data_IF_338809972658
#
_entry.id   IF_338809972658
#
_cell.length_a   1.000
_cell.length_b   1.000
_cell.length_c   1.000
_cell.angle_alpha   90.00
_cell.angle_beta   90.00
_cell.angle_gamma   90.00
#
_symmetry.space_group_name_H-M   'P 1'
#
loop_
_entity.id
_entity.type
_entity.pdbx_description
1 polymer ?
#
# COMPACT_ATOMS: atom_id res chain seq x y z
N UNK A 1 -0.88 18.83 52.83
CA UNK A 1 -0.17 18.73 51.45
C UNK A 1 -0.91 17.90 50.38
N UNK A 2 -2.19 17.88 50.84
CA UNK A 2 -3.48 16.97 50.51
C UNK A 2 -3.51 17.78 48.55
N UNK A 3 -2.79 19.21 48.30
CA UNK A 3 -3.32 19.64 46.99
C UNK A 3 -1.93 19.07 46.23
N UNK A 4 -0.79 18.84 46.73
CA UNK A 4 0.26 18.43 45.77
C UNK A 4 0.04 16.93 45.12
N UNK A 5 -0.60 15.82 46.57
CA UNK A 5 -0.97 14.45 45.82
C UNK A 5 -1.84 14.11 45.40
N UNK A 6 -2.95 15.20 44.71
CA UNK A 6 -4.04 15.93 44.27
C UNK A 6 -3.62 16.07 42.98
N UNK A 7 -2.88 17.02 43.26
CA UNK A 7 -1.79 17.41 41.60
C UNK A 7 -1.02 16.55 40.81
N UNK A 8 -0.22 15.85 41.88
CA UNK A 8 0.40 14.75 41.45
C UNK A 8 -0.44 13.46 40.80
N UNK A 9 -1.37 13.00 41.82
CA UNK A 9 -2.48 12.40 40.66
C UNK A 9 -3.32 12.28 39.36
N UNK A 10 -3.40 13.87 39.20
CA UNK A 10 -3.68 14.33 38.14
C UNK A 10 -2.85 14.23 36.96
N UNK A 11 -1.76 14.20 37.00
CA UNK A 11 -0.54 14.30 36.02
C UNK A 11 -0.40 12.92 36.46
N UNK A 12 -0.21 12.30 37.25
CA UNK A 12 -0.06 10.62 36.60
C UNK A 12 -1.00 10.29 35.97
N UNK A 13 -2.45 10.29 36.30
CA UNK A 13 -3.49 10.17 35.23
C UNK A 13 -3.22 10.38 33.51
N UNK A 14 -3.06 12.08 33.39
CA UNK A 14 -2.46 12.82 31.97
C UNK A 14 -1.74 11.55 31.70
N UNK A 15 -0.68 11.63 32.52
CA UNK A 15 0.79 11.08 31.66
C UNK A 15 0.26 9.82 30.91
N UNK A 16 -0.34 8.83 31.85
CA UNK A 16 -1.51 7.53 31.40
C UNK A 16 -2.14 7.84 30.15
N UNK A 17 -3.09 8.58 29.89
CA UNK A 17 -3.65 9.09 29.01
C UNK A 17 -2.67 9.35 27.66
N UNK A 18 -1.95 10.04 28.23
CA UNK A 18 -0.77 10.66 26.92
C UNK A 18 -0.33 9.38 26.47
N UNK A 19 0.26 8.47 26.91
CA UNK A 19 1.10 6.94 27.06
C UNK A 19 0.27 6.24 25.86
N UNK A 20 -1.12 6.03 26.39
CA UNK A 20 -2.12 5.72 26.11
C UNK A 20 -2.23 5.80 24.22
N UNK A 21 -2.46 7.25 24.40
CA UNK A 21 -2.92 7.79 22.85
C UNK A 21 -1.03 7.57 21.79
N UNK A 22 -0.34 7.24 22.36
CA UNK A 22 0.96 6.86 21.63
C UNK A 22 1.11 5.83 21.51
N UNK A 23 0.90 4.92 22.15
CA UNK A 23 0.72 3.10 22.08
C UNK A 23 -0.67 3.36 20.48
N UNK A 24 -1.75 4.13 21.03
CA UNK A 24 -2.76 3.94 19.64
C UNK A 24 -1.79 4.16 18.43
N UNK A 25 -1.70 5.63 18.60
CA UNK A 25 -0.96 6.10 17.77
C UNK A 25 0.05 5.02 16.50
N UNK A 26 0.76 5.07 17.34
CA UNK A 26 1.75 3.83 16.77
C UNK A 26 1.38 3.27 16.80
N UNK A 27 0.77 2.16 17.13
CA UNK A 27 -0.49 0.73 16.85
C UNK A 27 -1.08 1.06 15.13
N UNK A 28 -1.70 2.19 14.86
CA UNK A 28 -2.40 2.67 13.65
C UNK A 28 -1.43 2.90 12.83
N UNK A 29 -0.38 3.98 13.20
CA UNK A 29 0.75 4.08 11.98
C UNK A 29 1.21 2.76 11.35
N UNK A 30 1.20 1.88 12.37
CA UNK A 30 1.99 0.57 11.93
C UNK A 30 1.31 -0.53 11.19
N UNK A 31 0.10 -0.17 11.55
CA UNK A 31 -0.92 -1.11 10.36
C UNK A 31 -1.02 -0.46 9.27
N UNK A 32 -1.14 1.22 9.34
CA UNK A 32 -1.09 1.89 7.41
C UNK A 32 0.47 1.28 7.39
N UNK A 33 1.20 1.47 7.95
CA UNK A 33 2.33 0.59 7.07
C UNK A 33 2.59 -0.03 6.41
N UNK A 34 2.02 -1.36 7.02
CA UNK A 34 1.79 -2.94 6.31
C UNK A 34 0.69 -2.20 5.50
N UNK A 35 -0.55 -1.82 5.13
CA UNK A 35 -1.45 -1.28 4.42
C UNK A 35 -0.94 -0.80 3.09
N UNK A 36 0.30 -0.04 3.51
CA UNK A 36 0.60 0.44 2.23
C UNK A 36 2.18 -0.41 1.62
N UNK A 37 2.87 -1.47 2.44
CA UNK A 37 3.37 -2.39 1.66
C UNK A 37 2.49 -3.41 0.59
N UNK A 38 1.26 -3.72 1.42
CA UNK A 38 0.59 -4.53 0.67
C UNK A 38 0.23 -4.26 -0.47
N UNK A 39 -0.06 -2.53 -0.71
CA UNK A 39 -0.85 -1.89 -1.92
C UNK A 39 0.30 -2.61 -2.62
N UNK A 40 2.05 -1.12 -2.49
CA UNK A 40 2.65 -1.69 -3.32
C UNK A 40 2.95 -3.11 -3.73
N UNK A 41 2.92 -3.99 -3.18
CA UNK A 41 2.90 -5.42 -3.63
C UNK A 41 2.03 -5.76 -4.79
N UNK A 42 0.63 -5.15 -4.26
CA UNK A 42 -0.30 -4.98 -5.39
C UNK A 42 -0.02 -4.65 -6.97
N UNK A 43 0.51 -3.57 -6.79
CA UNK A 43 1.09 -2.53 -7.92
C UNK A 43 1.72 -3.63 -8.30
N UNK A 44 2.86 -3.67 -8.15
CA UNK A 44 3.99 -4.14 -8.89
C UNK A 44 3.43 -5.67 -9.44
N UNK A 45 2.61 -6.24 -9.22
CA UNK A 45 1.72 -7.26 -9.67
C UNK A 45 1.02 -6.95 -10.87
N UNK A 46 0.34 -5.96 -10.45
CA UNK A 46 -0.77 -5.09 -11.50
C UNK A 46 0.60 -4.58 -12.59
N UNK A 47 1.46 -4.06 -12.70
CA UNK A 47 2.28 -3.78 -13.50
C UNK A 47 2.82 -4.99 -14.22
N UNK A 48 3.16 -5.74 -13.46
CA UNK A 48 3.90 -6.97 -14.46
C UNK A 48 2.83 -7.48 -15.57
N UNK A 49 1.70 -7.94 -14.80
CA UNK A 49 0.72 -8.49 -15.71
C UNK A 49 0.24 -7.28 -16.74
N UNK A 50 0.05 -6.22 -16.73
CA UNK A 50 0.37 -4.98 -18.03
C UNK A 50 1.34 -5.45 -18.65
N UNK A 51 2.61 -5.79 -18.54
CA UNK A 51 4.08 -6.09 -19.90
C UNK A 51 3.57 -7.26 -19.87
N UNK A 52 3.51 -8.20 -19.06
CA UNK A 52 2.50 -9.38 -20.20
C UNK A 52 1.67 -9.37 -21.43
N UNK A 53 0.60 -8.32 -20.73
CA UNK A 53 -0.57 -8.21 -21.28
C UNK A 53 -0.12 -7.77 -23.11
N UNK A 54 0.82 -5.79 -22.67
CA UNK A 54 1.67 -5.97 -23.84
C UNK A 54 1.95 -6.69 -24.86
N UNK A 55 2.65 -7.72 -23.88
CA UNK A 55 3.91 -8.50 -24.85
C UNK A 55 2.78 -9.48 -25.90
N UNK A 56 1.70 -9.95 -25.40
CA UNK A 56 0.56 -10.35 -26.04
C UNK A 56 0.05 -9.99 -26.91
N UNK A 57 -0.10 -8.39 -26.87
CA UNK A 57 -0.82 -7.33 -27.41
C UNK A 57 -0.02 -7.30 -28.97
N UNK A 58 1.33 -7.19 -28.59
CA UNK A 58 2.64 -6.64 -29.15
C UNK A 58 2.94 -8.11 -30.27
N UNK A 59 2.48 -9.51 -30.18
CA UNK A 59 2.22 -10.59 -31.06
C UNK A 59 1.31 -11.04 -31.50
N UNK A 60 0.27 -10.57 -30.95
CA UNK A 60 -1.15 -10.45 -31.79
C UNK A 60 -1.04 -9.61 -32.62
N UNK A 61 -0.16 -8.42 -32.40
CA UNK A 61 -0.06 -7.75 -33.98
C UNK A 61 0.72 -7.90 -34.83
N UNK A 62 1.72 -8.37 -34.93
CA UNK A 62 2.63 -9.12 -35.08
C UNK A 62 2.13 -10.20 -36.52
N UNK A 63 1.30 -11.04 -35.66
CA UNK A 63 0.66 -12.20 -36.56
C UNK A 63 -0.15 -11.71 -37.45
N UNK A 64 -1.03 -10.73 -37.02
CA UNK A 64 -1.81 -9.99 -37.92
C UNK A 64 -1.11 -9.49 -39.16
N UNK A 65 -0.26 -8.66 -38.91
CA UNK A 65 0.18 -7.94 -39.81
C UNK A 65 0.91 -9.26 -40.95
N UNK A 66 1.67 -9.71 -40.56
CA UNK A 66 2.00 -10.94 -40.90
C UNK A 66 1.11 -11.92 -41.63
N UNK A 67 -0.29 -12.27 -41.33
CA UNK A 67 -1.45 -12.55 -42.12
C UNK A 67 -1.99 -11.49 -43.05
N UNK A 68 -1.98 -10.70 -42.69
CA UNK A 68 -1.76 -9.49 -44.00
C UNK A 68 -1.07 -9.59 -45.32
N UNK A 69 -0.30 -9.83 -44.70
CA UNK A 69 1.41 -9.71 -45.84
C UNK A 69 1.00 -10.58 -46.68
N UNK A 70 0.38 -12.13 -46.19
CA UNK A 70 0.62 -13.34 -46.69
C UNK A 70 -0.49 -12.85 -47.41
N UNK A 71 -1.53 -12.56 -47.20
CA UNK A 71 -2.81 -12.65 -48.20
C UNK A 71 -2.87 -11.65 -49.11
N UNK A 72 -1.93 -10.39 -48.81
CA UNK A 72 -1.99 -9.56 -50.20
C UNK A 72 -0.88 -9.99 -51.24
N UNK A 73 0.19 -11.06 -50.92
CA UNK A 73 0.90 -11.58 -51.76
C UNK A 73 0.57 -12.87 -52.90
N UNK A 74 -0.75 -13.76 -52.40
CA UNK A 74 -1.16 -14.30 -52.48
C UNK A 74 -2.37 -13.98 -53.54
#
# INVERSE_FOLDING_TARGET
>A
MTGETEEMAVMNRNITGINAMYELQFRTVSAQMATIDQINEENRKMVKRIEELNAVYTRMLEAMTTNMNMNLRS
#
